data_IF_175813585010
#
_entry.id   IF_175813585010
#
_cell.length_a   1.000
_cell.length_b   1.000
_cell.length_c   1.000
_cell.angle_alpha   90.00
_cell.angle_beta   90.00
_cell.angle_gamma   90.00
#
_symmetry.space_group_name_H-M   'P 1'
#
loop_
_entity.id
_entity.type
_entity.pdbx_description
1 polymer ?
#
# COMPACT_ATOMS: atom_id res chain seq x y z
N UNK A 1 -26.62 -24.42 10.59
CA UNK A 1 -25.88 -24.18 9.71
C UNK A 1 -25.53 -22.67 9.34
N UNK A 2 -24.42 -22.28 9.05
CA UNK A 2 -23.81 -20.66 8.51
C UNK A 2 -23.65 -20.89 7.13
N UNK A 3 -24.07 -19.76 6.67
CA UNK A 3 -24.01 -19.48 4.97
C UNK A 3 -23.31 -18.14 4.60
N UNK A 4 -22.26 -18.16 3.91
CA UNK A 4 -21.64 -16.36 3.72
C UNK A 4 -21.68 -16.87 2.35
N UNK A 5 -22.31 -15.50 2.02
CA UNK A 5 -22.43 -15.48 0.07
C UNK A 5 -22.28 -13.93 -0.29
N UNK A 6 -20.67 -14.08 -1.20
CA UNK A 6 -20.80 -13.41 -2.44
C UNK A 6 -20.95 -12.94 -3.55
N UNK A 7 -21.43 -12.01 -3.90
CA UNK A 7 -22.23 -11.54 -4.83
C UNK A 7 -21.66 -10.61 -5.69
N UNK A 8 -21.56 -10.79 -7.10
CA UNK A 8 -21.31 -9.85 -7.93
C UNK A 8 -20.05 -8.94 -8.03
N UNK A 9 -19.16 -9.97 -8.07
CA UNK A 9 -17.51 -10.25 -8.29
C UNK A 9 -16.75 -10.54 -9.50
N UNK A 10 -15.94 -9.37 -9.55
CA UNK A 10 -14.88 -9.74 -10.63
C UNK A 10 -13.62 -9.37 -10.33
N UNK A 11 -12.66 -9.62 -10.70
CA UNK A 11 -12.24 -10.82 -11.27
C UNK A 11 -12.54 -11.78 -10.43
N UNK A 12 -13.02 -12.90 -11.08
CA UNK A 12 -12.86 -14.79 -10.84
C UNK A 12 -12.17 -14.81 -9.07
N UNK A 13 -10.75 -14.62 -8.71
CA UNK A 13 -10.87 -15.04 -7.28
C UNK A 13 -10.36 -14.60 -6.74
N UNK A 14 -11.41 -15.26 -5.42
CA UNK A 14 -11.61 -14.71 -4.11
C UNK A 14 -11.60 -15.82 -3.43
N UNK A 15 -11.53 -15.21 -1.86
CA UNK A 15 -11.18 -16.39 -0.43
C UNK A 15 -12.09 -16.07 -0.02
N UNK A 16 -12.61 -16.98 0.46
CA UNK A 16 -13.65 -16.84 1.65
C UNK A 16 -13.18 -17.72 3.05
N UNK A 17 -13.30 -17.02 4.18
CA UNK A 17 -12.58 -17.26 5.74
C UNK A 17 -13.59 -17.76 6.26
N UNK A 18 -13.84 -18.76 7.37
CA UNK A 18 -14.68 -18.54 8.29
C UNK A 18 -13.60 -18.47 9.54
N UNK A 19 -14.14 -17.69 10.63
CA UNK A 19 -12.92 -17.25 11.61
C UNK A 19 -14.25 -17.72 12.97
N UNK A 20 -13.74 -18.29 14.09
CA UNK A 20 -14.44 -18.34 15.34
C UNK A 20 -13.76 -17.71 16.38
N UNK A 21 -13.68 -16.58 16.73
CA UNK A 21 -12.52 -15.88 17.64
C UNK A 21 -11.75 -15.21 17.28
N UNK A 22 -11.60 -14.65 16.17
CA UNK A 22 -10.60 -14.52 15.47
C UNK A 22 -9.64 -15.34 14.95
N UNK A 23 -10.12 -17.01 15.05
CA UNK A 23 -9.26 -18.16 14.63
C UNK A 23 -9.74 -19.00 13.42
N UNK A 24 -8.74 -18.85 12.91
CA UNK A 24 -9.50 -19.69 11.60
C UNK A 24 -10.16 -21.30 11.52
N UNK A 25 -11.06 -21.29 11.14
CA UNK A 25 -11.89 -22.77 11.15
C UNK A 25 -11.72 -23.45 10.04
N UNK A 26 -11.18 -24.71 10.32
CA UNK A 26 -10.58 -25.31 9.19
C UNK A 26 -11.27 -27.16 9.14
N UNK A 27 -11.72 -26.90 10.02
CA UNK A 27 -13.08 -28.82 9.96
C UNK A 27 -14.47 -27.66 9.73
N UNK A 28 -15.24 -28.80 9.04
CA UNK A 28 -16.83 -28.25 8.78
C UNK A 28 -17.20 -27.23 7.97
N UNK A 29 -15.80 -26.79 7.25
CA UNK A 29 -16.29 -25.80 6.02
C UNK A 29 -16.66 -26.16 4.64
N UNK A 30 -17.95 -26.45 4.39
CA UNK A 30 -18.45 -26.94 2.82
C UNK A 30 -18.76 -26.04 2.02
N UNK A 31 -17.78 -25.74 0.93
CA UNK A 31 -17.38 -24.57 0.26
C UNK A 31 -18.26 -25.26 -1.13
N UNK A 32 -19.44 -24.35 -1.18
CA UNK A 32 -20.55 -25.09 -2.43
C UNK A 32 -20.10 -24.69 -3.54
N UNK A 33 -20.42 -24.94 -4.89
CA UNK A 33 -19.96 -24.43 -6.24
C UNK A 33 -20.45 -22.99 -6.43
N UNK A 34 -19.18 -22.60 -8.10
CA UNK A 34 -19.47 -21.55 -8.83
C UNK A 34 -20.74 -21.45 -9.46
N UNK A 35 -21.81 -20.22 -8.88
CA UNK A 35 -22.70 -20.24 -9.98
C UNK A 35 -22.77 -19.37 -11.38
N UNK A 36 -22.62 -19.39 -12.57
CA UNK A 36 -22.54 -18.58 -13.20
C UNK A 36 -23.98 -18.36 -13.96
N UNK A 37 -23.70 -16.64 -13.34
CA UNK A 37 -25.46 -16.05 -13.26
C UNK A 37 -25.64 -15.33 -14.95
N UNK A 38 -24.77 -16.11 -16.08
CA UNK A 38 -25.06 -15.55 -17.47
C UNK A 38 -24.51 -14.35 -17.69
N UNK A 39 -24.82 -13.19 -16.38
CA UNK A 39 -23.76 -11.83 -16.65
C UNK A 39 -22.26 -12.44 -16.32
N UNK A 40 -20.66 -11.48 -16.47
CA UNK A 40 -20.12 -10.99 -16.28
C UNK A 40 -19.04 -11.63 -15.29
N UNK A 41 -20.43 -11.68 -14.09
CA UNK A 41 -19.81 -11.29 -12.98
C UNK A 41 -19.98 -13.15 -11.94
N UNK A 42 -19.37 -13.10 -11.44
CA UNK A 42 -19.17 -14.22 -10.48
C UNK A 42 -20.26 -13.97 -9.03
N UNK A 43 -20.53 -15.66 -8.45
CA UNK A 43 -21.22 -15.49 -7.39
C UNK A 43 -20.51 -17.02 -6.63
N UNK A 44 -20.54 -17.20 -5.27
CA UNK A 44 -19.75 -18.07 -4.51
C UNK A 44 -20.34 -18.07 -2.81
N UNK A 45 -20.77 -19.44 -2.61
CA UNK A 45 -21.19 -19.59 -1.40
C UNK A 45 -20.10 -20.41 -0.43
N UNK A 46 -20.14 -20.25 1.23
CA UNK A 46 -19.34 -21.00 1.79
C UNK A 46 -20.27 -21.22 2.89
N UNK A 47 -20.66 -22.82 3.10
CA UNK A 47 -21.30 -23.52 4.57
C UNK A 47 -20.57 -23.66 5.73
N UNK A 48 -20.82 -23.00 7.05
CA UNK A 48 -20.31 -23.73 7.90
C UNK A 48 -21.32 -24.35 8.84
N UNK A 49 -21.09 -25.97 9.08
CA UNK A 49 -22.15 -26.33 9.92
C UNK A 49 -21.27 -26.14 11.24
N UNK A 50 -22.51 -25.65 12.05
CA UNK A 50 -21.99 -24.56 13.38
C UNK A 50 -22.76 -25.38 14.64
N UNK A 51 -22.22 -25.33 15.75
CA UNK A 51 -23.10 -25.96 16.98
C UNK A 51 -22.46 -24.65 17.62
N UNK A 52 -23.80 -24.12 18.40
CA UNK A 52 -24.22 -23.18 19.01
C UNK A 52 -22.87 -22.54 20.50
N UNK A 53 -22.30 -22.24 20.76
CA UNK A 53 -21.36 -21.96 22.33
C UNK A 53 -21.96 -21.18 23.14
N UNK A 54 -21.84 -20.59 24.52
CA UNK A 54 -21.83 -19.31 24.94
C UNK A 54 -20.88 -18.49 24.40
N UNK A 55 -21.14 -17.30 23.82
CA UNK A 55 -20.86 -16.11 23.67
C UNK A 55 -19.28 -16.47 22.53
N UNK A 56 -19.32 -17.19 21.69
CA UNK A 56 -18.68 -17.22 20.28
C UNK A 56 -19.24 -16.47 19.63
N UNK A 57 -17.99 -16.02 18.93
CA UNK A 57 -18.38 -14.79 17.72
C UNK A 57 -17.97 -15.46 16.40
N UNK A 58 -18.54 -15.69 15.43
CA UNK A 58 -18.43 -15.89 14.04
C UNK A 58 -18.48 -15.38 13.26
N UNK A 59 -17.20 -15.10 12.47
CA UNK A 59 -16.72 -14.06 11.04
C UNK A 59 -16.87 -15.01 9.58
N UNK A 60 -17.22 -14.47 8.37
CA UNK A 60 -16.80 -14.64 7.38
C UNK A 60 -16.01 -13.57 6.87
N UNK A 61 -15.07 -13.89 6.41
CA UNK A 61 -13.50 -12.71 5.92
C UNK A 61 -13.68 -13.01 4.40
N UNK A 62 -14.00 -11.95 3.72
CA UNK A 62 -13.96 -12.31 2.19
C UNK A 62 -12.54 -11.21 1.51
N UNK A 63 -11.34 -12.07 0.95
CA UNK A 63 -10.36 -11.55 0.24
C UNK A 63 -10.88 -11.51 -0.71
N UNK A 64 -10.76 -10.53 -1.60
CA UNK A 64 -10.71 -10.21 -3.26
C UNK A 64 -9.59 -8.84 -3.72
N UNK A 65 -9.20 -9.51 -4.57
CA UNK A 65 -8.64 -8.15 -5.66
C UNK A 65 -9.26 -6.90 -5.63
N UNK A 66 -10.40 -6.65 -5.76
CA UNK A 66 -11.05 -5.43 -5.66
C UNK A 66 -11.37 -4.52 -3.88
N UNK A 67 -10.74 -5.39 -2.86
CA UNK A 67 -10.81 -4.78 -1.64
C UNK A 67 -9.20 -4.48 -0.96
N UNK A 68 -7.94 -4.73 -2.37
CA UNK A 68 -6.45 -4.46 -2.19
C UNK A 68 -6.32 -3.41 -3.23
N UNK A 69 -6.31 -1.91 -2.19
CA UNK A 69 -6.21 -0.58 -3.00
C UNK A 69 -5.61 -1.35 -4.64
N UNK A 70 -5.65 -0.45 -5.46
CA UNK A 70 -5.46 -0.80 -6.54
C UNK A 70 -3.69 -0.45 -6.66
N UNK A 71 -2.74 -1.21 -6.70
CA UNK A 71 -1.34 -0.66 -7.23
C UNK A 71 -1.57 0.68 -8.13
N UNK A 72 -0.99 1.62 -7.49
CA UNK A 72 -0.80 2.69 -8.19
C UNK A 72 -0.52 2.73 -9.81
N UNK A 73 -1.68 3.04 -11.08
CA UNK A 73 -1.35 2.82 -12.33
C UNK A 73 0.07 3.36 -11.79
N UNK A 74 0.97 2.33 -13.17
CA UNK A 74 2.03 3.05 -13.85
C UNK A 74 2.53 4.45 -14.29
N UNK A 75 1.29 5.17 -14.61
CA UNK A 75 1.10 6.41 -14.95
C UNK A 75 0.76 7.56 -13.78
N UNK A 76 0.11 6.92 -12.65
CA UNK A 76 0.10 7.78 -11.18
C UNK A 76 2.06 7.38 -10.74
N UNK A 77 2.09 5.90 -10.47
CA UNK A 77 3.76 5.94 -10.32
C UNK A 77 5.02 7.37 -11.35
N UNK A 78 4.82 7.06 -12.27
CA UNK A 78 5.31 8.02 -13.23
C UNK A 78 5.21 9.47 -12.98
N UNK A 79 3.83 10.12 -12.84
CA UNK A 79 3.86 11.54 -12.36
C UNK A 79 4.48 11.67 -10.78
N UNK A 80 4.40 10.51 -10.04
CA UNK A 80 5.03 10.99 -8.54
C UNK A 80 6.52 11.01 -8.75
N UNK A 81 7.11 10.16 -9.73
CA UNK A 81 8.72 10.03 -10.15
C UNK A 81 9.01 11.03 -10.17
N UNK A 82 8.69 12.12 -11.44
CA UNK A 82 8.77 12.77 -12.11
C UNK A 82 8.72 14.45 -11.49
N UNK A 83 7.79 14.39 -10.46
CA UNK A 83 7.53 15.59 -9.08
C UNK A 83 8.99 15.84 -8.88
N UNK A 84 9.49 14.40 -7.92
CA UNK A 84 10.24 13.80 -6.37
C UNK A 84 11.35 14.72 -7.41
N UNK A 85 11.78 13.79 -8.58
CA UNK A 85 12.81 14.59 -9.58
C UNK A 85 13.11 15.71 -9.75
N UNK A 86 12.09 16.18 -10.35
CA UNK A 86 11.91 17.86 -10.79
C UNK A 86 12.18 18.77 -8.82
N UNK A 87 11.77 18.16 -8.03
CA UNK A 87 11.74 19.32 -7.06
C UNK A 87 13.55 19.10 -6.49
N UNK A 88 14.30 17.93 -6.53
CA UNK A 88 15.40 17.61 -6.08
C UNK A 88 16.29 18.70 -7.11
N UNK A 89 16.06 18.33 -8.57
CA UNK A 89 16.71 19.30 -9.14
C UNK A 89 16.50 20.82 -8.75
N UNK A 90 15.19 21.28 -8.50
CA UNK A 90 15.19 22.96 -8.66
C UNK A 90 16.02 23.01 -7.30
N UNK A 91 16.04 22.42 -6.05
CA UNK A 91 16.87 22.67 -4.63
C UNK A 91 18.34 23.11 -5.30
N UNK A 92 18.63 21.63 -5.84
CA UNK A 92 20.09 21.81 -6.04
C UNK A 92 20.28 22.95 -6.91
N UNK A 93 19.69 23.50 -7.90
CA UNK A 93 19.76 24.81 -8.86
C UNK A 93 19.68 25.85 -7.56
N UNK A 94 18.64 26.00 -7.01
CA UNK A 94 18.74 26.98 -6.03
C UNK A 94 19.62 27.43 -5.36
N UNK A 95 20.27 26.26 -4.17
CA UNK A 95 21.21 26.23 -3.69
C UNK A 95 22.86 26.97 -4.07
N UNK A 96 22.78 26.41 -5.16
CA UNK A 96 24.24 26.56 -6.26
C UNK A 96 24.27 28.11 -6.68
N UNK A 97 22.86 28.54 -7.20
CA UNK A 97 22.60 29.98 -7.69
C UNK A 97 22.79 30.70 -6.20
N UNK A 98 22.30 30.17 -5.48
CA UNK A 98 22.21 31.05 -3.67
C UNK A 98 23.77 31.78 -3.49
N UNK A 99 24.78 30.65 -3.12
CA UNK A 99 26.07 30.17 -2.82
C UNK A 99 26.79 30.78 -4.15
N UNK A 100 26.27 30.99 -5.61
CA UNK A 100 27.48 31.72 -6.10
C UNK A 100 27.04 33.33 -6.04
N UNK A 101 25.20 34.15 -5.80
CA UNK A 101 24.83 34.89 -5.69
C UNK A 101 25.71 35.76 -4.27
N UNK A 102 25.73 34.84 -3.54
CA UNK A 102 26.27 35.34 -2.16
C UNK A 102 27.66 35.54 -2.30
N UNK A 103 28.73 34.78 -2.94
CA UNK A 103 29.92 34.39 -3.51
C UNK A 103 30.24 35.71 -4.43
N UNK A 104 29.43 36.18 -5.31
CA UNK A 104 30.14 37.54 -6.12
C UNK A 104 29.41 38.78 -5.08
N UNK A 105 29.21 39.04 -4.13
CA UNK A 105 28.31 40.10 -3.46
C UNK A 105 29.76 40.13 -2.39
N UNK A 106 30.16 39.23 -1.90
CA UNK A 106 31.47 38.94 -1.07
C UNK A 106 32.46 39.23 -1.28
N UNK A 107 33.01 38.99 -2.38
CA UNK A 107 34.52 40.05 -2.66
C UNK A 107 35.40 38.57 -1.47
N UNK A 108 35.75 37.71 -2.31
CA UNK A 108 36.43 36.69 -1.36
C UNK A 108 36.50 36.40 0.50
N UNK A 109 36.12 35.33 0.56
CA UNK A 109 37.24 33.92 1.16
C UNK A 109 36.01 32.78 1.86
N UNK A 110 37.92 31.46 1.59
CA UNK A 110 37.32 30.51 1.51
C UNK A 110 36.95 29.26 2.53
N UNK A 111 35.54 29.94 3.43
CA UNK A 111 35.39 29.68 4.14
C UNK A 111 33.64 28.61 4.68
N UNK A 112 32.75 29.02 3.34
CA UNK A 112 31.50 28.60 3.28
C UNK A 112 31.78 26.66 2.87
N UNK A 113 32.65 26.37 2.74
CA UNK A 113 32.07 24.63 2.34
C UNK A 113 32.63 23.97 3.61
N UNK A 114 32.47 24.18 4.88
CA UNK A 114 32.36 23.69 6.42
C UNK A 114 30.66 23.12 6.34
N UNK A 115 29.53 24.00 6.02
CA UNK A 115 28.45 23.65 6.13
C UNK A 115 26.98 22.67 5.83
N UNK A 116 28.25 21.92 4.81
CA UNK A 116 27.67 21.15 4.10
C UNK A 116 28.08 19.25 3.99
N UNK A 117 28.59 19.01 4.88
CA UNK A 117 29.41 17.84 5.16
C UNK A 117 29.27 18.14 6.87
N UNK A 118 28.80 17.15 7.86
CA UNK A 118 28.68 17.46 8.78
C UNK A 118 30.10 16.91 9.74
N UNK A 119 30.86 18.31 10.36
CA UNK A 119 31.73 18.02 11.38
C UNK A 119 32.87 17.04 11.39
N UNK A 120 33.38 16.66 10.71
CA UNK A 120 34.46 16.09 10.80
C UNK A 120 36.01 16.59 10.32
N UNK A 121 35.65 17.71 9.44
CA UNK A 121 36.81 18.04 8.55
C UNK A 121 37.53 19.53 8.78
N UNK A 122 37.14 20.46 9.95
CA UNK A 122 37.47 21.90 10.14
C UNK A 122 38.56 21.99 11.10
N UNK A 123 39.69 20.95 11.15
CA UNK A 123 40.96 20.97 11.47
C UNK A 123 41.92 20.60 11.12
N UNK A 124 42.41 21.11 10.11
CA UNK A 124 43.58 20.74 9.51
C UNK A 124 44.73 21.90 9.73
N UNK A 125 46.13 22.26 10.63
CA UNK A 125 46.36 23.18 10.85
C UNK A 125 46.99 23.73 9.98
#
# INVERSE_FOLDING_TARGET
MLICSAYDFYPKPIKLTWLRNGKKVTGDVVFSEELYDGDWYYQIHSHLEYSPGPAEQITCMVEHLSFSQPPLSEAERDKVVVGVTGLLMGVIIATTGLIYYKRKQTGQNLYSLCLSFGDLFCNVS
#
